data_IF_011266650874
#
_entry.id   IF_011266650874
#
_cell.length_a   1.000
_cell.length_b   1.000
_cell.length_c   1.000
_cell.angle_alpha   90.00
_cell.angle_beta   90.00
_cell.angle_gamma   90.00
#
_symmetry.space_group_name_H-M   'P 1'
#
loop_
_entity.id
_entity.type
_entity.pdbx_description
1 polymer ?
#
# COMPACT_ATOMS: atom_id res chain seq x y z
N UNK A 1 -39.29 -8.84 44.90
CA UNK A 1 -37.87 -9.24 44.59
C UNK A 1 -37.42 -8.58 43.06
N UNK A 2 -36.51 -8.05 43.16
CA UNK A 2 -36.17 -7.36 42.21
C UNK A 2 -35.84 -7.62 40.62
N UNK A 3 -36.35 -7.04 39.75
CA UNK A 3 -35.68 -6.83 38.41
C UNK A 3 -35.30 -5.70 38.38
N UNK A 4 -33.76 -5.66 38.24
CA UNK A 4 -32.70 -4.60 37.89
C UNK A 4 -31.49 -5.13 37.60
N UNK A 5 -30.70 -5.07 36.99
CA UNK A 5 -29.21 -4.86 36.20
C UNK A 5 -28.84 -5.48 34.84
N UNK A 6 -29.13 -5.14 33.83
CA UNK A 6 -28.47 -4.86 32.76
C UNK A 6 -27.65 -3.90 32.81
N UNK A 7 -26.45 -4.13 33.66
CA UNK A 7 -25.48 -3.31 33.58
C UNK A 7 -24.73 -2.87 32.32
N UNK A 8 -23.99 -2.33 32.20
CA UNK A 8 -23.37 -1.44 31.10
C UNK A 8 -22.15 -2.48 30.95
N UNK A 9 -21.65 -2.46 29.71
CA UNK A 9 -20.38 -3.46 29.03
C UNK A 9 -20.20 -2.65 27.44
N UNK A 10 -19.57 -1.70 27.81
CA UNK A 10 -19.06 -1.05 26.52
C UNK A 10 -18.55 0.70 26.47
N UNK A 11 -18.21 0.74 27.69
CA UNK A 11 -17.84 2.47 27.16
C UNK A 11 -16.50 2.84 28.03
N UNK A 12 -15.48 2.04 27.75
CA UNK A 12 -14.23 2.24 28.04
C UNK A 12 -13.96 3.50 26.58
N UNK A 13 -13.38 4.83 26.40
CA UNK A 13 -12.77 5.23 24.93
C UNK A 13 -12.29 3.94 24.66
N UNK A 14 -12.87 3.81 23.04
CA UNK A 14 -12.09 3.02 22.08
C UNK A 14 -10.69 3.85 21.82
N UNK A 15 -9.58 3.92 21.85
CA UNK A 15 -8.17 4.61 21.91
C UNK A 15 -8.63 5.34 20.03
N UNK A 16 -8.16 6.63 20.00
CA UNK A 16 -8.00 7.15 18.24
C UNK A 16 -6.83 6.57 17.70
N UNK A 17 -6.87 6.69 16.42
CA UNK A 17 -6.21 6.59 16.11
C UNK A 17 -6.45 7.77 14.25
N UNK A 18 -5.33 8.65 14.58
CA UNK A 18 -5.56 9.80 13.77
C UNK A 18 -4.22 9.63 12.67
N UNK A 19 -4.74 9.16 11.44
CA UNK A 19 -3.83 8.49 10.23
C UNK A 19 -3.42 9.59 9.44
N UNK A 20 -2.30 10.23 8.98
CA UNK A 20 -1.89 11.20 8.09
C UNK A 20 -1.23 10.18 6.67
N UNK A 21 -2.24 10.10 5.50
CA UNK A 21 -1.45 9.13 4.52
C UNK A 21 -2.04 10.23 2.93
N UNK A 22 -0.77 10.13 1.87
CA UNK A 22 -0.81 10.72 0.99
C UNK A 22 -1.65 9.99 -0.33
N UNK A 23 -2.17 8.75 0.23
CA UNK A 23 -3.00 7.85 -0.75
C UNK A 23 -4.35 8.12 -0.10
N UNK A 24 -5.31 8.16 -1.15
CA UNK A 24 -6.90 7.71 -1.18
C UNK A 24 -7.00 6.75 -1.14
N UNK A 25 -8.36 6.71 -0.23
CA UNK A 25 -9.01 5.44 0.24
C UNK A 25 -9.84 4.57 -0.81
N UNK A 26 -10.40 5.61 -1.71
CA UNK A 26 -10.47 5.24 -2.76
C UNK A 26 -10.70 4.99 -4.47
N UNK A 27 -9.06 4.92 -3.87
CA UNK A 27 -8.74 4.93 -4.99
C UNK A 27 -7.41 3.56 -5.69
N UNK A 28 -6.90 3.07 -4.73
CA UNK A 28 -5.80 2.09 -4.90
C UNK A 28 -5.82 1.29 -3.99
N UNK A 29 -6.71 0.05 -3.37
CA UNK A 29 -6.74 -0.84 -2.35
C UNK A 29 -5.06 -1.27 -2.16
N UNK A 30 -4.76 -0.90 -1.19
CA UNK A 30 -2.99 -1.40 -0.71
C UNK A 30 -2.79 -1.27 1.24
N UNK A 31 -1.65 -0.97 1.38
CA UNK A 31 -1.37 -1.55 2.68
C UNK A 31 -2.06 -0.62 3.74
N UNK A 32 -2.47 0.56 3.56
CA UNK A 32 -3.05 1.41 4.52
C UNK A 32 -4.51 0.93 4.48
N UNK A 33 -5.22 0.23 3.54
CA UNK A 33 -6.27 -0.20 3.86
C UNK A 33 -6.45 -1.83 4.54
N UNK A 34 -5.68 -2.01 4.15
CA UNK A 34 -5.46 -3.67 4.90
C UNK A 34 -5.44 -3.46 6.23
N UNK A 35 -4.37 -2.44 6.84
CA UNK A 35 -4.01 -1.98 8.25
C UNK A 35 -4.57 -1.44 8.70
N UNK A 36 -5.35 -0.01 8.21
CA UNK A 36 -6.35 0.54 8.84
C UNK A 36 -7.63 -0.10 9.22
N UNK A 37 -8.32 -0.74 8.47
CA UNK A 37 -9.51 -1.45 8.61
C UNK A 37 -9.35 -2.64 9.56
N UNK A 38 -8.32 -3.15 9.95
CA UNK A 38 -7.95 -3.96 10.97
C UNK A 38 -7.78 -3.41 12.61
N UNK A 39 -7.31 -2.03 12.44
CA UNK A 39 -6.96 -1.06 13.49
C UNK A 39 -8.48 -0.78 13.83
N UNK A 40 -9.44 -0.63 13.09
CA UNK A 40 -10.46 -0.01 13.45
C UNK A 40 -11.90 -1.15 14.44
N UNK A 41 -10.74 -2.04 14.63
CA UNK A 41 -11.41 -3.14 15.57
C UNK A 41 -10.56 -3.13 17.15
N UNK A 42 -9.70 -2.39 16.96
CA UNK A 42 -9.45 -1.91 18.22
C UNK A 42 -9.42 -0.47 18.35
N UNK A 43 -9.34 -0.09 17.68
CA UNK A 43 -9.53 1.68 17.62
C UNK A 43 -10.47 2.47 16.53
N UNK A 44 -10.63 3.87 16.99
CA UNK A 44 -11.31 4.65 16.04
C UNK A 44 -10.75 5.14 14.95
N UNK A 45 -10.45 5.03 13.79
CA UNK A 45 -9.38 5.70 12.80
C UNK A 45 -10.08 6.49 12.07
N UNK A 46 -9.31 7.61 12.27
CA UNK A 46 -9.74 8.83 11.36
C UNK A 46 -8.45 9.16 10.34
N UNK A 47 -8.97 8.92 9.45
CA UNK A 47 -7.58 8.76 8.45
C UNK A 47 -7.55 10.21 7.51
N UNK A 48 -6.83 11.06 7.30
CA UNK A 48 -6.28 12.27 7.18
C UNK A 48 -5.91 11.81 5.81
N UNK A 49 -6.05 12.45 4.24
CA UNK A 49 -6.05 12.25 3.36
C UNK A 49 -5.20 13.64 2.80
N UNK A 50 -4.44 13.46 1.66
CA UNK A 50 -3.51 14.77 0.98
C UNK A 50 -4.98 15.50 0.70
N UNK A 51 -4.83 17.03 0.57
CA UNK A 51 -5.85 18.36 0.35
C UNK A 51 -6.15 17.99 -1.12
N UNK A 52 -7.66 18.42 -1.35
CA UNK A 52 -8.18 18.54 -3.22
C UNK A 52 -8.55 20.21 -3.21
N UNK A 53 -7.49 20.29 -4.05
CA UNK A 53 -7.59 22.04 -4.23
C UNK A 53 -9.13 21.98 -5.21
N UNK A 54 -9.85 22.59 -4.85
CA UNK A 54 -11.12 22.78 -5.45
C UNK A 54 -11.87 24.08 -5.34
N UNK A 55 -12.85 23.80 -6.11
CA UNK A 55 -13.34 25.75 -6.51
C UNK A 55 -14.97 25.53 -4.98
N UNK A 56 -13.99 25.51 -3.84
CA UNK A 56 -15.09 25.68 -2.61
C UNK A 56 -14.17 27.26 -2.40
N UNK A 57 -15.46 27.97 -1.68
CA UNK A 57 -15.16 29.22 -1.29
C UNK A 57 -14.10 29.78 -0.11
N UNK A 58 -14.18 28.58 1.04
CA UNK A 58 -13.30 28.31 2.08
C UNK A 58 -12.96 26.81 2.38
N UNK A 59 -11.80 26.85 3.39
CA UNK A 59 -11.48 25.38 3.46
C UNK A 59 -12.66 24.78 3.97
N UNK A 60 -12.82 23.61 3.56
CA UNK A 60 -13.96 22.58 4.10
C UNK A 60 -13.14 20.69 4.37
N UNK A 61 -13.58 20.37 4.82
CA UNK A 61 -13.80 18.77 5.71
C UNK A 61 -14.37 18.12 4.94
N UNK A 62 -14.54 18.00 3.87
CA UNK A 62 -15.32 16.49 3.33
C UNK A 62 -14.85 15.18 4.65
N UNK A 63 -16.14 14.77 4.92
CA UNK A 63 -15.72 13.23 5.83
C UNK A 63 -17.21 12.75 5.23
N UNK A 64 -16.08 11.07 5.10
CA UNK A 64 -16.48 9.98 4.94
C UNK A 64 -16.23 8.83 5.52
N UNK A 65 -17.46 7.81 6.15
CA UNK A 65 -17.15 6.32 6.60
C UNK A 65 -17.09 5.13 5.42
N UNK A 66 -15.89 4.56 4.99
CA UNK A 66 -15.53 3.47 4.79
C UNK A 66 -16.70 2.13 5.25
N UNK A 67 -16.06 1.36 4.17
CA UNK A 67 -17.39 -0.35 4.27
C UNK A 67 -17.11 -0.37 6.07
N UNK A 68 -15.32 -0.54 6.27
CA UNK A 68 -14.65 -1.08 7.47
C UNK A 68 -15.14 -0.05 8.58
N UNK A 69 -15.61 1.27 8.48
CA UNK A 69 -15.79 1.81 9.26
C UNK A 69 -15.05 3.05 10.23
N UNK A 70 -13.91 2.93 8.93
CA UNK A 70 -13.00 4.33 8.90
C UNK A 70 -13.44 5.38 8.54
N UNK A 71 -13.17 6.54 9.18
CA UNK A 71 -13.79 8.07 8.80
C UNK A 71 -13.07 8.49 7.64
N UNK A 72 -12.97 8.44 6.87
CA UNK A 72 -11.90 9.64 6.26
C UNK A 72 -12.15 10.38 6.01
N UNK A 73 -11.48 11.51 5.91
CA UNK A 73 -11.54 12.85 6.00
C UNK A 73 -9.90 13.83 4.87
N UNK A 74 -10.98 14.22 3.86
CA UNK A 74 -10.27 14.86 2.95
C UNK A 74 -10.58 16.57 2.67
N UNK A 75 -9.79 17.36 2.89
CA UNK A 75 -9.44 18.58 2.91
C UNK A 75 -9.89 18.91 1.37
N UNK A 76 -11.12 20.23 1.45
CA UNK A 76 -10.86 20.77 0.67
C UNK A 76 -10.25 21.74 0.60
N UNK A 77 -9.38 22.62 -0.29
CA UNK A 77 -8.69 23.67 -0.29
C UNK A 77 -8.76 25.00 -1.53
N UNK A 78 -9.45 25.79 -1.21
CA UNK A 78 -9.63 26.80 -2.49
C UNK A 78 -8.23 26.78 -3.54
N UNK A 79 -8.33 27.21 -4.15
CA UNK A 79 -7.10 27.30 -5.29
C UNK A 79 -6.34 28.45 -4.78
N UNK A 80 -5.13 28.48 -4.72
CA UNK A 80 -4.59 29.93 -4.26
C UNK A 80 -4.05 29.91 -2.61
N UNK A 81 -4.96 29.24 -1.81
CA UNK A 81 -4.96 28.95 -0.25
C UNK A 81 -3.55 28.50 -0.21
N UNK A 82 -2.89 28.86 1.43
CA UNK A 82 -1.86 28.31 1.76
C UNK A 82 -2.15 27.00 2.32
N UNK A 83 -1.93 25.65 1.79
CA UNK A 83 -2.22 24.77 1.91
C UNK A 83 -1.90 23.72 3.67
N UNK A 84 -1.04 24.37 4.11
CA UNK A 84 -0.51 23.84 5.62
C UNK A 84 -1.16 24.65 6.39
N UNK A 85 -1.63 25.99 5.83
CA UNK A 85 -2.45 26.74 7.31
C UNK A 85 -3.77 26.17 7.24
N UNK A 86 -4.39 26.08 5.97
CA UNK A 86 -5.91 25.96 5.73
C UNK A 86 -6.39 24.26 6.63
N UNK A 87 -5.10 23.41 6.34
CA UNK A 87 -5.21 22.00 6.97
C UNK A 87 -5.11 21.79 8.57
N UNK A 88 -3.98 22.74 9.39
CA UNK A 88 -3.94 22.82 10.62
C UNK A 88 -4.86 23.20 11.16
N UNK A 89 -5.80 24.31 10.87
CA UNK A 89 -7.08 24.91 11.23
C UNK A 89 -8.16 23.92 11.04
N UNK A 90 -8.16 23.22 9.81
CA UNK A 90 -9.15 22.29 9.63
C UNK A 90 -8.95 21.21 11.03
N UNK A 91 -7.93 20.70 10.79
CA UNK A 91 -7.59 19.64 11.80
C UNK A 91 -7.98 20.10 13.66
N UNK A 92 -7.12 21.12 13.64
CA UNK A 92 -7.80 21.86 15.41
C UNK A 92 -9.05 21.43 14.94
N UNK A 93 -9.95 22.26 14.63
CA UNK A 93 -10.97 22.32 14.68
C UNK A 93 -11.94 20.76 14.87
N UNK A 94 -11.68 20.07 13.80
CA UNK A 94 -12.13 18.52 14.04
C UNK A 94 -11.76 17.28 15.19
N UNK A 95 -10.45 17.98 15.58
CA UNK A 95 -10.10 17.14 16.96
C UNK A 95 -10.56 17.74 17.89
N UNK A 96 -10.96 19.35 18.21
CA UNK A 96 -11.72 19.97 19.27
C UNK A 96 -13.52 19.07 18.93
N UNK A 97 -13.92 19.14 17.57
CA UNK A 97 -14.87 18.24 17.73
C UNK A 97 -15.04 17.15 18.20
N UNK A 98 -14.34 16.24 17.82
CA UNK A 98 -14.17 15.24 17.93
C UNK A 98 -14.13 14.95 19.67
N UNK A 99 -13.30 15.64 20.29
CA UNK A 99 -13.14 15.27 21.81
C UNK A 99 -12.09 14.30 21.74
N UNK A 100 -11.00 14.57 20.78
CA UNK A 100 -9.86 13.48 20.42
C UNK A 100 -8.24 13.92 21.94
N UNK A 101 -8.74 13.97 22.31
CA UNK A 101 -8.00 14.37 23.96
C UNK A 101 -6.80 13.47 23.85
N UNK A 102 -6.66 12.17 23.50
CA UNK A 102 -5.92 10.96 23.44
C UNK A 102 -5.59 9.97 22.38
N UNK A 103 -4.69 9.78 21.29
CA UNK A 103 -4.45 9.31 20.13
C UNK A 103 -3.23 8.81 19.83
N UNK A 104 -3.13 7.94 19.01
CA UNK A 104 -1.98 7.77 18.31
C UNK A 104 -1.89 8.38 16.55
N UNK A 105 -1.24 9.14 17.02
CA UNK A 105 -0.45 9.88 14.93
C UNK A 105 -0.01 8.68 14.63
N UNK A 106 -0.55 8.36 13.08
CA UNK A 106 0.17 7.50 12.22
C UNK A 106 0.38 7.91 11.09
N UNK A 107 1.79 8.59 10.57
CA UNK A 107 2.31 8.95 9.01
C UNK A 107 1.99 7.76 8.27
N UNK A 108 1.84 8.11 6.98
CA UNK A 108 2.23 7.16 5.95
C UNK A 108 3.11 8.42 5.25
N UNK A 109 3.12 10.01 5.42
CA UNK A 109 3.36 10.95 4.38
C UNK A 109 4.44 11.96 5.45
N UNK A 110 6.10 12.31 5.41
CA UNK A 110 5.84 13.19 6.00
C UNK A 110 5.80 14.35 6.26
N UNK A 111 5.26 15.17 5.02
CA UNK A 111 4.64 15.95 4.25
C UNK A 111 3.39 16.56 5.63
N UNK A 112 2.89 15.52 6.22
CA UNK A 112 1.51 16.15 7.17
C UNK A 112 2.09 17.04 8.37
N UNK A 113 3.13 16.80 8.96
CA UNK A 113 4.50 17.29 9.76
C UNK A 113 4.45 18.95 9.69
N UNK A 114 3.97 19.63 8.00
CA UNK A 114 4.08 20.79 8.14
C UNK A 114 2.91 21.65 8.81
N UNK A 115 2.06 20.73 9.06
CA UNK A 115 0.47 21.34 9.17
C UNK A 115 -0.14 20.49 10.98
N UNK A 116 0.83 19.64 10.95
CA UNK A 116 0.39 18.91 12.45
C UNK A 116 1.74 19.05 13.47
N UNK A 117 2.81 19.34 13.39
CA UNK A 117 3.42 19.28 14.35
C UNK A 117 3.93 20.04 15.63
N UNK A 118 2.31 20.29 15.83
CA UNK A 118 2.23 21.13 16.88
C UNK A 118 1.17 20.22 17.84
N UNK A 119 0.98 18.88 17.66
CA UNK A 119 -0.44 17.94 17.83
C UNK A 119 0.96 16.95 19.48
N UNK A 120 0.12 17.00 20.42
CA UNK A 120 0.37 15.97 21.22
C UNK A 120 -0.04 14.84 21.17
N UNK A 121 0.55 13.48 20.16
CA UNK A 121 -0.40 12.36 20.60
C UNK A 121 0.32 11.59 21.29
N UNK A 122 -0.18 10.69 21.85
CA UNK A 122 0.79 9.64 22.93
C UNK A 122 1.66 9.05 21.95
N UNK A 123 1.46 8.22 20.71
CA UNK A 123 2.36 7.68 19.76
C UNK A 123 2.17 8.42 18.68
N UNK A 124 3.48 8.87 17.91
CA UNK A 124 4.10 9.08 16.44
C UNK A 124 4.68 7.73 16.06
N UNK A 125 3.51 7.23 15.01
CA UNK A 125 4.11 5.79 14.53
C UNK A 125 4.34 6.97 13.21
N UNK A 126 5.63 5.96 12.62
CA UNK A 126 5.36 6.63 10.91
C UNK A 126 6.19 4.71 9.74
N UNK A 127 5.42 4.64 9.03
CA UNK A 127 5.04 3.34 8.48
C UNK A 127 5.28 4.09 7.35
N UNK A 128 6.50 3.80 7.02
CA UNK A 128 8.10 3.93 5.30
C UNK A 128 7.44 2.73 4.85
N UNK A 129 6.21 3.13 4.21
CA UNK A 129 5.76 2.09 2.89
C UNK A 129 6.89 2.51 1.74
N UNK A 130 7.27 3.52 1.26
CA UNK A 130 7.69 3.76 -0.32
C UNK A 130 8.75 4.83 0.14
N UNK A 131 10.03 5.02 -0.52
CA UNK A 131 10.46 6.08 -0.37
C UNK A 131 10.28 7.22 -1.62
N UNK A 132 9.46 8.10 -0.53
CA UNK A 132 8.68 9.08 -1.43
C UNK A 132 9.39 10.03 -2.33
N UNK A 133 10.81 10.54 -1.66
CA UNK A 133 11.45 11.29 -1.81
C UNK A 133 12.19 11.19 -3.63
N UNK A 134 12.11 9.41 -3.39
CA UNK A 134 12.48 9.25 -4.88
C UNK A 134 11.40 9.23 -6.38
N UNK A 135 10.77 9.31 -6.52
CA UNK A 135 9.26 9.70 -6.79
C UNK A 135 9.63 10.84 -7.91
N UNK A 136 8.97 10.70 -8.87
CA UNK A 136 9.06 11.76 -9.89
C UNK A 136 7.93 12.65 -9.43
N UNK A 137 8.80 14.27 -9.55
CA UNK A 137 8.00 15.23 -8.61
C UNK A 137 7.87 15.32 -7.37
N UNK A 138 8.45 14.94 -6.89
CA UNK A 138 8.25 14.86 -5.42
C UNK A 138 8.90 16.23 -4.51
N UNK A 139 8.43 16.48 -3.78
CA UNK A 139 8.85 18.31 -3.26
C UNK A 139 10.35 17.72 -2.45
N UNK A 140 11.02 18.44 -2.69
CA UNK A 140 12.56 18.56 -1.99
C UNK A 140 12.48 18.52 -0.41
N UNK A 141 11.96 19.56 -0.18
CA UNK A 141 11.19 19.48 1.64
C UNK A 141 11.57 17.82 2.28
N UNK A 142 10.77 16.99 1.08
CA UNK A 142 10.62 15.81 1.82
C UNK A 142 11.44 15.09 2.61
N UNK A 143 12.91 15.32 1.70
CA UNK A 143 13.95 14.42 2.54
C UNK A 143 14.38 15.14 4.04
N UNK A 144 13.47 16.83 4.22
CA UNK A 144 14.01 17.53 5.71
C UNK A 144 12.83 16.94 6.39
N UNK A 145 11.55 16.83 6.19
CA UNK A 145 10.23 16.68 6.58
C UNK A 145 10.75 14.86 6.80
N UNK A 146 10.98 14.20 6.39
CA UNK A 146 11.32 12.64 6.83
C UNK A 146 12.17 12.12 7.96
N UNK A 147 13.11 13.22 7.89
CA UNK A 147 14.00 13.38 9.07
C UNK A 147 13.63 14.11 10.02
N UNK A 148 13.00 15.02 10.06
CA UNK A 148 12.18 15.54 11.40
C UNK A 148 11.10 14.27 11.46
N UNK A 149 10.42 13.76 10.69
CA UNK A 149 9.42 12.93 11.86
C UNK A 149 10.28 11.30 12.20
N UNK A 150 11.50 11.17 11.45
CA UNK A 150 12.46 9.93 11.92
C UNK A 150 12.32 10.82 13.41
N UNK A 151 12.79 12.05 13.85
CA UNK A 151 13.36 12.69 14.94
C UNK A 151 11.87 12.34 16.33
N UNK A 152 10.26 12.57 15.87
CA UNK A 152 9.56 12.48 16.28
C UNK A 152 8.87 11.11 16.57
N UNK A 153 9.45 10.21 15.75
CA UNK A 153 8.90 8.79 15.25
C UNK A 153 9.10 7.74 17.05
N UNK A 154 8.17 7.59 17.52
CA UNK A 154 8.55 6.57 18.99
C UNK A 154 8.20 5.52 18.37
N UNK A 155 7.69 4.64 16.91
CA UNK A 155 8.34 3.26 16.21
C UNK A 155 8.29 3.66 14.67
N UNK A 156 8.53 3.46 14.22
CA UNK A 156 8.91 2.94 12.36
C UNK A 156 8.51 1.50 12.01
N UNK A 157 7.97 1.67 10.85
CA UNK A 157 7.83 0.48 10.19
C UNK A 157 8.31 0.64 8.68
N UNK A 158 8.74 -0.58 8.26
CA UNK A 158 9.16 -0.41 7.10
C UNK A 158 8.60 -1.32 6.17
N UNK A 159 8.35 -1.28 5.11
CA UNK A 159 7.20 -1.80 3.86
C UNK A 159 7.96 -2.95 3.06
N UNK A 160 9.49 -2.59 3.09
CA UNK A 160 10.18 -3.60 2.40
C UNK A 160 11.49 -3.52 3.05
N UNK A 161 12.35 -4.97 2.31
CA UNK A 161 13.61 -5.32 3.17
C UNK A 161 14.87 -4.28 3.07
N UNK A 162 14.46 -4.04 1.54
CA UNK A 162 15.54 -3.04 1.30
C UNK A 162 15.64 -1.67 1.76
N UNK A 163 14.15 -1.00 2.08
CA UNK A 163 13.78 -0.18 2.79
C UNK A 163 14.15 -0.34 4.26
N UNK A 164 13.73 -1.12 4.89
CA UNK A 164 14.01 -1.38 6.20
C UNK A 164 15.69 -0.91 6.39
N UNK A 165 16.52 -1.52 5.84
CA UNK A 165 18.05 -1.86 5.65
C UNK A 165 18.30 0.08 5.64
N UNK A 166 17.83 0.66 4.92
CA UNK A 166 18.23 1.94 4.56
C UNK A 166 17.61 2.60 5.95
N UNK A 167 16.67 2.46 6.59
CA UNK A 167 15.93 3.30 7.45
C UNK A 167 16.29 3.11 8.93
N UNK A 168 16.76 2.24 8.76
CA UNK A 168 17.33 1.44 10.74
C UNK A 168 18.86 1.73 11.01
N UNK A 169 19.33 2.90 10.14
CA UNK A 169 20.11 3.63 10.45
C UNK A 169 20.42 4.58 10.71
N UNK A 170 18.78 5.42 10.56
CA UNK A 170 18.57 6.81 10.65
C UNK A 170 17.40 6.79 12.19
N UNK A 171 16.86 5.53 12.39
CA UNK A 171 16.23 5.59 13.90
C UNK A 171 16.62 4.28 14.63
N UNK A 172 16.04 4.55 16.09
CA UNK A 172 16.40 3.23 16.83
C UNK A 172 15.47 2.39 17.33
N UNK A 173 14.48 2.87 16.84
CA UNK A 173 12.83 1.85 16.78
C UNK A 173 12.46 1.23 15.47
N UNK A 174 13.11 0.50 14.47
CA UNK A 174 12.88 0.44 13.27
C UNK A 174 12.30 -1.30 13.18
N UNK A 175 11.07 -0.94 12.80
CA UNK A 175 10.96 -2.86 12.43
C UNK A 175 10.58 -3.08 11.07
N UNK A 176 10.87 -4.32 10.58
CA UNK A 176 10.50 -4.86 9.24
C UNK A 176 9.32 -5.29 9.26
N UNK A 177 8.48 -4.58 8.51
CA UNK A 177 6.99 -5.57 7.97
C UNK A 177 6.17 -5.25 6.99
N UNK A 178 7.33 -6.25 6.14
CA UNK A 178 6.63 -6.49 4.59
C UNK A 178 5.12 -6.41 4.30
N UNK A 179 4.69 -5.93 3.18
CA UNK A 179 3.63 -6.45 2.36
C UNK A 179 3.43 -7.74 2.38
N UNK A 180 2.28 -7.71 3.20
CA UNK A 180 1.57 -9.16 3.30
C UNK A 180 0.57 -9.20 1.94
N UNK A 181 -0.04 -10.36 1.94
CA UNK A 181 -1.22 -10.63 0.99
C UNK A 181 -2.70 -10.98 2.05
N UNK A 182 -3.93 -10.68 1.37
CA UNK A 182 -5.53 -11.48 1.51
C UNK A 182 -5.37 -13.04 0.64
N UNK A 183 -4.93 -13.63 0.96
CA UNK A 183 -4.35 -15.03 0.10
C UNK A 183 -5.60 -15.95 -0.11
N UNK A 184 -6.93 -15.97 0.84
CA UNK A 184 -8.01 -15.80 0.23
C UNK A 184 -8.90 -15.13 -1.17
N UNK A 185 -8.75 -14.04 -0.96
CA UNK A 185 -8.91 -13.15 -2.10
C UNK A 185 -8.54 -13.52 -3.73
N UNK A 186 -7.04 -13.44 -3.33
CA UNK A 186 -6.73 -13.98 -4.64
C UNK A 186 -6.46 -15.58 -4.98
N UNK A 187 -6.66 -16.50 -4.16
CA UNK A 187 -6.59 -17.74 -4.34
C UNK A 187 -7.93 -18.18 -5.03
N UNK A 188 -8.79 -17.54 -4.87
CA UNK A 188 -10.32 -17.73 -5.28
C UNK A 188 -9.94 -17.37 -7.14
N UNK A 189 -8.83 -16.93 -7.19
CA UNK A 189 -9.17 -17.06 -9.01
C UNK A 189 -8.51 -18.75 -9.75
N UNK A 190 -7.96 -19.37 -8.75
CA UNK A 190 -7.97 -20.82 -9.02
C UNK A 190 -8.72 -21.25 -9.46
N UNK A 191 -10.47 -21.12 -9.46
CA UNK A 191 -11.60 -21.98 -8.95
C UNK A 191 -12.29 -20.72 -9.86
N UNK A 192 -12.48 -19.69 -10.55
CA UNK A 192 -12.87 -19.06 -11.09
C UNK A 192 -12.90 -19.27 -12.18
N UNK A 193 -14.31 -19.56 -13.13
CA UNK A 193 -14.42 -19.83 -14.56
C UNK A 193 -14.85 -18.84 -15.49
N UNK A 194 -15.55 -17.60 -15.00
CA UNK A 194 -16.02 -16.43 -15.49
C UNK A 194 -15.31 -15.94 -15.87
N UNK A 195 -14.95 -15.18 -17.34
CA UNK A 195 -14.35 -14.33 -17.68
C UNK A 195 -14.73 -13.23 -17.66
N UNK A 196 -13.74 -11.81 -17.30
CA UNK A 196 -14.53 -10.46 -17.46
C UNK A 196 -15.01 -10.14 -19.02
N UNK A 197 -15.81 -9.37 -19.05
CA UNK A 197 -16.45 -9.15 -20.65
C UNK A 197 -15.42 -8.17 -21.56
N UNK A 198 -14.40 -7.18 -21.05
CA UNK A 198 -13.20 -6.39 -21.43
C UNK A 198 -12.11 -7.66 -22.12
N UNK A 199 -12.01 -8.85 -21.16
CA UNK A 199 -10.75 -9.92 -21.42
C UNK A 199 -11.17 -10.95 -22.06
N UNK A 200 -12.35 -11.17 -22.24
CA UNK A 200 -12.54 -12.74 -23.02
C UNK A 200 -12.37 -12.47 -24.21
N UNK A 201 -12.64 -11.60 -25.57
CA UNK A 201 -12.30 -11.51 -26.74
C UNK A 201 -10.98 -11.56 -26.90
N UNK A 202 -9.88 -11.25 -26.12
CA UNK A 202 -8.34 -11.17 -26.22
C UNK A 202 -8.11 -13.02 -26.12
N UNK A 203 -7.01 -13.02 -27.11
CA UNK A 203 -6.69 -14.40 -27.22
C UNK A 203 -5.51 -15.00 -26.44
N UNK A 204 -5.45 -16.19 -26.19
CA UNK A 204 -4.15 -16.30 -25.15
C UNK A 204 -3.08 -17.11 -26.24
N UNK A 205 -1.54 -16.52 -25.60
CA UNK A 205 -1.48 -16.72 -24.14
C UNK A 205 -1.74 -15.28 -23.83
N UNK A 206 -2.18 -14.85 -22.55
CA UNK A 206 -2.26 -13.63 -21.64
C UNK A 206 -1.27 -13.36 -20.54
N UNK A 207 -0.50 -12.23 -21.02
CA UNK A 207 0.74 -11.92 -19.84
C UNK A 207 0.11 -11.10 -19.22
N UNK A 208 -0.72 -10.79 -18.11
CA UNK A 208 -0.77 -9.63 -17.24
C UNK A 208 -0.33 -8.97 -16.93
N UNK A 209 -0.76 -7.56 -16.22
CA UNK A 209 0.29 -6.89 -14.81
C UNK A 209 -1.11 -5.76 -14.86
N UNK A 210 -1.38 -5.75 -13.50
CA UNK A 210 -1.96 -4.70 -12.58
C UNK A 210 -1.22 -4.22 -11.39
N UNK A 211 -1.90 -2.67 -11.63
CA UNK A 211 -1.57 -1.72 -10.76
C UNK A 211 -1.11 -0.29 -11.69
N UNK A 212 -0.59 0.79 -10.71
CA UNK A 212 -0.90 1.94 -11.24
C UNK A 212 0.13 2.08 -12.29
N UNK A 213 -0.29 2.52 -13.51
CA UNK A 213 0.66 3.05 -14.47
C UNK A 213 1.29 4.15 -14.77
N UNK A 214 2.27 4.21 -13.83
CA UNK A 214 3.05 5.49 -14.02
C UNK A 214 4.78 5.50 -14.11
N UNK A 215 5.65 5.94 -13.57
CA UNK A 215 7.23 5.92 -14.01
C UNK A 215 7.68 4.88 -13.75
N UNK A 216 7.01 3.99 -12.87
CA UNK A 216 8.04 2.57 -12.29
C UNK A 216 7.71 1.54 -13.27
N UNK A 217 6.74 1.66 -14.26
CA UNK A 217 6.52 0.86 -15.23
C UNK A 217 7.78 1.00 -16.15
N UNK A 218 8.13 0.09 -16.70
CA UNK A 218 8.97 -0.25 -17.62
C UNK A 218 8.47 0.27 -19.11
N UNK A 219 8.31 1.40 -19.63
CA UNK A 219 7.90 1.28 -20.96
C UNK A 219 8.31 0.96 -22.32
N UNK A 220 9.53 0.75 -22.29
CA UNK A 220 10.29 0.15 -23.28
C UNK A 220 10.77 -1.11 -23.14
N UNK A 221 10.77 -1.86 -22.16
CA UNK A 221 10.70 -3.41 -21.67
C UNK A 221 8.96 -3.75 -22.79
N UNK A 222 8.27 -3.20 -21.74
CA UNK A 222 6.48 -3.85 -22.52
C UNK A 222 7.10 -3.71 -23.99
N UNK A 223 7.77 -2.49 -24.52
CA UNK A 223 7.39 -2.18 -25.92
C UNK A 223 8.35 -3.30 -26.82
N UNK A 224 9.46 -3.36 -26.23
CA UNK A 224 10.30 -4.93 -26.95
C UNK A 224 10.03 -6.01 -26.99
N UNK A 225 9.29 -6.66 -25.85
CA UNK A 225 8.41 -7.98 -25.17
C UNK A 225 7.88 -8.00 -25.98
N UNK A 226 6.70 -6.75 -26.55
CA UNK A 226 5.27 -7.06 -26.97
C UNK A 226 5.89 -6.87 -28.78
N UNK A 227 6.70 -6.70 -29.27
CA UNK A 227 7.41 -6.46 -31.12
C UNK A 227 8.06 -8.06 -30.81
N UNK A 228 9.03 -8.69 -29.83
CA UNK A 228 9.37 -9.99 -29.59
C UNK A 228 8.12 -11.05 -30.28
N UNK A 229 7.35 -10.78 -29.58
CA UNK A 229 6.00 -11.85 -29.42
C UNK A 229 5.06 -11.08 -29.87
N UNK A 230 4.80 -11.51 -30.91
CA UNK A 230 3.79 -10.50 -31.36
C UNK A 230 1.73 -11.30 -31.63
N UNK A 231 2.69 -12.82 -30.97
CA UNK A 231 1.42 -13.83 -30.72
C UNK A 231 1.19 -13.69 -29.18
N UNK A 232 1.82 -12.75 -28.72
CA UNK A 232 1.03 -12.78 -27.12
C UNK A 232 0.75 -11.54 -26.81
N UNK A 233 -0.56 -12.14 -26.10
CA UNK A 233 -1.29 -10.53 -25.43
C UNK A 233 -0.80 -9.96 -24.13
N UNK A 234 -0.63 -8.72 -23.76
CA UNK A 234 0.10 -7.88 -22.75
C UNK A 234 -1.43 -7.46 -22.08
N UNK A 235 -2.18 -7.75 -21.14
CA UNK A 235 -3.05 -6.83 -20.29
C UNK A 235 -2.52 -6.17 -19.32
N UNK A 236 -3.11 -5.06 -19.43
CA UNK A 236 -2.43 -4.30 -18.45
C UNK A 236 -3.57 -3.23 -17.64
N UNK A 237 -3.40 -3.54 -16.05
CA UNK A 237 -5.19 -3.14 -16.03
C UNK A 237 -4.41 -2.08 -14.49
N UNK A 238 -5.25 -0.90 -14.61
CA UNK A 238 -4.95 0.13 -13.81
C UNK A 238 -4.88 1.41 -14.15
N UNK A 239 -4.97 2.40 -13.29
CA UNK A 239 -5.08 3.97 -13.53
C UNK A 239 -3.77 4.37 -13.91
N UNK A 240 -3.49 5.09 -14.98
CA UNK A 240 -2.93 6.00 -15.54
C UNK A 240 -2.56 7.18 -14.96
N UNK A 241 -1.29 7.32 -14.08
CA UNK A 241 -0.80 8.59 -12.80
C UNK A 241 0.42 9.23 -13.08
N UNK A 242 0.40 10.56 -13.00
CA UNK A 242 1.56 11.23 -12.99
C UNK A 242 2.07 10.92 -14.55
N UNK A 243 2.07 10.15 -15.40
CA UNK A 243 2.92 9.72 -17.40
C UNK A 243 1.28 10.23 -17.91
N UNK A 244 1.39 10.90 -19.25
CA UNK A 244 0.34 10.82 -19.77
C UNK A 244 -0.08 9.79 -21.03
N UNK A 245 -0.96 9.47 -21.12
CA UNK A 245 -1.39 7.96 -21.68
C UNK A 245 -0.99 8.00 -22.95
N UNK A 246 -0.53 9.22 -23.96
CA UNK A 246 0.30 8.98 -24.63
C UNK A 246 1.63 8.46 -24.69
N UNK A 247 2.07 8.57 -23.28
CA UNK A 247 3.43 8.01 -23.47
C UNK A 247 3.57 6.43 -23.24
N UNK A 248 2.98 6.06 -23.03
CA UNK A 248 2.07 4.50 -23.09
C UNK A 248 2.56 3.89 -24.09
N UNK A 249 3.28 2.68 -24.65
CA UNK A 249 3.40 1.67 -25.39
C UNK A 249 2.11 1.14 -26.49
N UNK A 250 1.84 1.45 -27.66
CA UNK A 250 0.42 0.99 -28.25
C UNK A 250 1.32 0.02 -29.11
N UNK A 251 0.71 -1.15 -29.54
CA UNK A 251 0.99 -2.27 -30.49
C UNK A 251 -0.47 -3.42 -30.18
N UNK A 252 -0.52 -3.77 -31.35
CA UNK A 252 -2.15 -5.02 -31.52
C UNK A 252 -2.36 -5.86 -30.44
N UNK A 253 -0.92 -6.14 -29.88
CA UNK A 253 -0.79 -6.88 -28.88
C UNK A 253 -0.59 -6.13 -27.41
N UNK A 254 -1.24 -5.26 -27.25
CA UNK A 254 -0.96 -4.60 -25.64
C UNK A 254 -2.48 -4.01 -25.40
N UNK A 255 -2.90 -4.01 -24.39
CA UNK A 255 -4.29 -4.22 -24.25
C UNK A 255 -4.60 -3.61 -22.92
N UNK A 256 -4.69 -2.05 -23.04
CA UNK A 256 -5.36 -0.94 -21.76
C UNK A 256 -6.88 -1.41 -21.43
N UNK A 257 -6.98 -2.15 -19.94
CA UNK A 257 -8.76 -2.14 -19.58
C UNK A 257 -9.19 -1.36 -18.79
N UNK A 258 -8.19 -0.21 -17.83
CA UNK A 258 -8.27 0.53 -17.18
C UNK A 258 -8.23 0.03 -16.30
N UNK A 259 -8.69 0.94 -14.77
CA UNK A 259 -8.83 0.60 -13.30
C UNK A 259 -9.70 -0.54 -13.30
N UNK A 260 -9.87 -1.41 -12.42
CA UNK A 260 -10.09 -2.28 -11.63
C UNK A 260 -10.35 -2.19 -9.89
N UNK A 261 -11.45 -2.32 -9.65
CA UNK A 261 -11.66 -2.45 -8.16
C UNK A 261 -10.97 -3.73 -7.55
N UNK A 262 -10.66 -3.59 -6.37
CA UNK A 262 -9.77 -5.11 -5.73
C UNK A 262 -10.33 -6.10 -5.72
N UNK A 263 -12.14 -5.81 -5.73
CA UNK A 263 -12.89 -7.18 -6.05
C UNK A 263 -12.45 -7.68 -6.95
N UNK A 264 -12.48 -7.15 -8.08
CA UNK A 264 -12.44 -7.59 -9.64
C UNK A 264 -11.01 -8.37 -9.82
N UNK A 265 -10.12 -8.25 -9.34
CA UNK A 265 -9.11 -8.52 -9.78
C UNK A 265 -9.10 -10.09 -9.79
N UNK A 266 -9.30 -10.68 -9.09
CA UNK A 266 -8.95 -12.02 -9.10
C UNK A 266 -9.54 -12.90 -10.23
N UNK A 267 -10.80 -12.09 -10.74
CA UNK A 267 -11.57 -12.56 -11.93
C UNK A 267 -10.42 -12.53 -13.41
N UNK A 268 -9.95 -11.52 -13.35
CA UNK A 268 -8.92 -11.17 -14.00
C UNK A 268 -7.51 -11.96 -14.43
N UNK A 269 -7.34 -12.04 -12.66
CA UNK A 269 -5.99 -13.09 -12.79
C UNK A 269 -6.52 -14.69 -13.06
N UNK A 270 -7.21 -14.95 -13.14
CA UNK A 270 -8.05 -16.61 -13.20
C UNK A 270 -7.56 -16.87 -14.67
N UNK A 271 -7.70 -15.90 -15.92
CA UNK A 271 -7.55 -16.04 -17.11
C UNK A 271 -6.57 -15.75 -17.56
N UNK A 272 -5.45 -14.92 -16.89
CA UNK A 272 -3.72 -15.21 -17.15
C UNK A 272 -2.78 -16.15 -17.22
N UNK A 273 -1.95 -16.50 -18.19
CA UNK A 273 -1.01 -17.55 -18.32
C UNK A 273 -0.22 -17.34 -17.59
N UNK A 274 0.65 -16.45 -17.68
CA UNK A 274 1.69 -15.82 -16.57
C UNK A 274 1.59 -14.23 -16.35
N UNK A 275 1.51 -13.80 -14.82
CA UNK A 275 1.66 -12.27 -14.48
C UNK A 275 3.07 -11.62 -14.55
N UNK A 276 3.27 -10.34 -14.76
CA UNK A 276 4.59 -10.46 -14.95
C UNK A 276 4.71 -8.56 -14.19
N UNK A 277 5.90 -8.08 -13.99
CA UNK A 277 6.11 -7.35 -12.66
C UNK A 277 7.56 -6.54 -13.75
N UNK A 278 7.26 -5.36 -15.09
CA UNK A 278 7.75 -4.63 -15.83
C UNK A 278 8.03 -4.25 -15.14
N UNK A 279 8.89 -3.66 -13.94
CA UNK A 279 9.19 -2.23 -13.64
C UNK A 279 10.28 -1.78 -13.79
N UNK A 280 10.83 -0.34 -14.16
CA UNK A 280 11.78 0.03 -14.98
C UNK A 280 12.73 0.13 -13.49
N UNK A 281 14.27 -0.15 -13.93
CA UNK A 281 15.32 0.15 -13.22
C UNK A 281 15.79 1.89 -12.99
N UNK A 282 15.15 2.29 -11.47
CA UNK A 282 15.25 3.88 -11.59
C UNK A 282 15.08 4.12 -10.13
N UNK A 283 15.02 5.05 -9.36
CA UNK A 283 15.17 6.03 -8.10
C UNK A 283 13.62 5.10 -7.83
N UNK A 284 12.53 5.39 -8.26
CA UNK A 284 11.68 4.71 -7.80
C UNK A 284 11.29 3.38 -6.79
N UNK A 285 11.80 2.56 -7.98
CA UNK A 285 11.91 1.18 -7.94
C UNK A 285 13.16 0.75 -7.03
N UNK A 286 13.88 1.17 -6.45
CA UNK A 286 15.23 0.74 -5.70
C UNK A 286 14.59 0.12 -4.78
N UNK A 287 13.96 0.54 -3.96
CA UNK A 287 13.19 0.37 -2.48
C UNK A 287 11.96 -0.49 -2.81
N UNK A 288 11.41 -0.69 -3.68
CA UNK A 288 9.93 -1.47 -3.91
C UNK A 288 9.82 -2.62 -3.38
N UNK A 289 8.96 -3.29 -2.84
CA UNK A 289 8.41 -4.43 -2.32
C UNK A 289 7.42 -4.89 -2.77
N UNK A 290 6.94 -5.42 -4.21
CA UNK A 290 5.79 -4.90 -4.71
C UNK A 290 4.83 -6.19 -3.93
N UNK A 291 3.43 -5.61 -3.86
CA UNK A 291 2.12 -6.45 -3.14
C UNK A 291 1.91 -7.32 -4.49
N UNK A 292 1.97 -6.76 -5.14
CA UNK A 292 1.19 -8.02 -6.45
C UNK A 292 2.02 -8.93 -6.83
N UNK A 293 3.48 -9.34 -6.28
CA UNK A 293 4.40 -10.41 -6.69
C UNK A 293 3.56 -11.58 -5.68
N UNK A 294 3.46 -11.39 -4.41
CA UNK A 294 1.93 -12.46 -3.55
C UNK A 294 1.17 -13.11 -4.18
N UNK A 295 0.28 -11.59 -4.66
CA UNK A 295 -1.44 -11.30 -4.99
C UNK A 295 -1.28 -12.60 -6.14
N UNK A 296 -0.29 -12.49 -7.52
CA UNK A 296 -0.12 -13.25 -8.36
C UNK A 296 0.57 -14.84 -8.09
N UNK A 297 1.35 -14.55 -7.25
CA UNK A 297 1.05 -16.23 -6.50
C UNK A 297 0.34 -16.99 -5.78
N UNK A 298 -0.36 -16.28 -5.02
CA UNK A 298 -1.39 -16.68 -4.17
C UNK A 298 -2.60 -17.38 -5.54
N UNK A 299 -3.07 -16.38 -6.67
CA UNK A 299 -3.91 -16.76 -7.78
C UNK A 299 -3.22 -17.99 -8.73
N UNK A 300 -1.93 -18.43 -8.24
CA UNK A 300 -1.59 -19.70 -8.95
C UNK A 300 -0.57 -19.31 -9.99
N UNK A 301 -0.53 -18.08 -10.43
CA UNK A 301 -0.15 -17.82 -11.61
C UNK A 301 1.30 -17.68 -11.64
N UNK A 302 2.31 -18.13 -12.43
CA UNK A 302 3.50 -17.56 -12.71
C UNK A 302 3.69 -16.46 -13.28
N UNK A 303 5.19 -16.08 -12.11
CA UNK A 303 5.29 -14.88 -12.26
C UNK A 303 6.78 -14.38 -12.81
N UNK A 304 6.61 -13.58 -13.96
CA UNK A 304 8.33 -13.34 -14.55
C UNK A 304 8.20 -11.61 -14.02
N UNK A 305 9.46 -11.19 -13.20
CA UNK A 305 10.14 -10.14 -12.45
C UNK A 305 10.92 -9.28 -13.31
N UNK A 306 11.09 -8.00 -13.73
CA UNK A 306 12.58 -6.93 -13.70
C UNK A 306 13.20 -7.79 -12.28
N UNK A 307 14.52 -7.81 -12.80
CA UNK A 307 15.35 -7.88 -11.07
C UNK A 307 15.71 -6.73 -10.04
N UNK A 308 13.98 -6.33 -9.78
CA UNK A 308 13.90 -5.71 -8.47
C UNK A 308 14.30 -6.61 -7.49
N UNK A 309 15.04 -5.75 -6.53
CA UNK A 309 15.96 -6.51 -5.05
C UNK A 309 14.98 -7.44 -4.44
N UNK A 310 13.89 -6.81 -3.73
CA UNK A 310 13.15 -7.36 -2.81
C UNK A 310 12.57 -8.63 -3.20
N UNK A 311 11.99 -8.36 -4.67
CA UNK A 311 11.88 -9.56 -5.39
C UNK A 311 12.41 -10.81 -5.87
N UNK A 312 13.81 -10.43 -6.35
CA UNK A 312 15.15 -11.62 -6.12
C UNK A 312 15.27 -12.25 -5.09
N UNK A 313 15.04 -11.59 -4.06
CA UNK A 313 15.87 -12.23 -2.76
C UNK A 313 14.98 -12.71 -2.15
N UNK A 314 13.46 -12.11 -1.84
CA UNK A 314 12.64 -12.64 -1.37
C UNK A 314 12.00 -14.16 -2.34
N UNK A 315 11.49 -13.54 -3.43
CA UNK A 315 10.69 -15.44 -4.25
C UNK A 315 11.94 -15.57 -5.97
N UNK A 316 12.41 -14.78 -6.24
CA UNK A 316 13.28 -15.13 -7.16
C UNK A 316 14.63 -16.37 -7.00
N UNK A 317 15.22 -15.80 -5.71
CA UNK A 317 15.95 -17.35 -5.00
C UNK A 317 15.30 -18.42 -4.56
N UNK A 318 14.57 -18.21 -4.40
CA UNK A 318 13.84 -19.84 -3.85
C UNK A 318 12.63 -20.01 -5.02
N UNK A 319 13.10 -19.94 -6.29
CA UNK A 319 12.66 -19.92 -7.68
C UNK A 319 11.06 -20.35 -7.71
N UNK A 320 10.41 -19.43 -6.96
CA UNK A 320 8.70 -18.84 -6.61
C UNK A 320 8.60 -17.90 -7.96
N UNK A 321 9.49 -16.94 -8.36
CA UNK A 321 9.42 -16.09 -9.26
C UNK A 321 10.81 -15.85 -10.27
N UNK A 322 10.47 -16.10 -11.24
CA UNK A 322 11.71 -15.81 -13.14
C UNK A 322 11.49 -14.77 -12.47
N UNK A 323 13.14 -14.52 -13.37
CA UNK A 323 13.82 -13.10 -13.21
C UNK A 323 14.29 -12.75 -14.86
N UNK A 324 13.94 -11.77 -15.45
CA UNK A 324 14.61 -11.74 -16.65
C UNK A 324 15.53 -10.11 -17.19
N UNK A 325 15.90 -9.53 -17.11
CA UNK A 325 16.54 -8.26 -16.82
C UNK A 325 16.39 -7.46 -18.62
N UNK A 326 16.93 -8.37 -19.19
CA UNK A 326 17.08 -7.93 -20.65
C UNK A 326 15.79 -8.53 -21.42
N UNK A 327 14.95 -7.69 -22.51
CA UNK A 327 13.89 -7.79 -23.42
C UNK A 327 14.02 -9.33 -23.57
N UNK A 328 14.89 -10.08 -23.94
CA UNK A 328 15.22 -11.64 -24.45
C UNK A 328 15.50 -12.13 -23.35
N UNK A 329 15.33 -11.69 -22.04
CA UNK A 329 16.07 -12.76 -20.85
C UNK A 329 14.35 -12.95 -20.37
N UNK A 330 13.75 -11.77 -20.45
CA UNK A 330 12.30 -11.44 -20.20
C UNK A 330 11.34 -12.45 -21.14
N UNK A 331 11.47 -12.24 -21.70
CA UNK A 331 11.06 -13.19 -23.22
C UNK A 331 10.90 -14.63 -22.57
N UNK A 332 12.18 -15.04 -22.43
CA UNK A 332 13.03 -16.42 -21.93
C UNK A 332 12.24 -16.59 -20.85
N UNK A 333 11.94 -15.88 -20.13
CA UNK A 333 11.55 -16.33 -18.72
C UNK A 333 9.98 -16.58 -19.05
N UNK A 334 9.44 -15.79 -19.60
CA UNK A 334 7.74 -16.36 -19.95
C UNK A 334 7.59 -17.16 -20.91
N UNK A 335 8.21 -17.36 -21.80
CA UNK A 335 8.39 -18.86 -22.26
C UNK A 335 8.40 -20.31 -21.21
N UNK A 336 9.35 -20.09 -20.10
CA UNK A 336 9.70 -20.86 -19.81
C UNK A 336 8.18 -20.92 -18.63
N UNK A 337 7.78 -19.95 -17.94
CA UNK A 337 6.78 -19.85 -17.47
C UNK A 337 5.49 -20.32 -17.84
N UNK A 338 5.03 -20.08 -19.16
CA UNK A 338 4.07 -20.90 -19.77
C UNK A 338 4.24 -22.57 -20.19
N UNK A 339 5.46 -22.62 -20.17
CA UNK A 339 5.62 -24.28 -20.03
C UNK A 339 5.38 -24.71 -18.76
N UNK A 340 5.76 -24.42 -17.69
CA UNK A 340 5.88 -24.50 -16.34
C UNK A 340 4.81 -24.92 -15.75
N UNK A 341 3.64 -25.79 -16.20
CA UNK A 341 2.42 -25.97 -15.06
C UNK A 341 2.13 -26.91 -13.95
N UNK A 342 3.63 -26.35 -12.78
CA UNK A 342 3.64 -27.40 -11.94
C UNK A 342 3.04 -27.08 -10.80
N UNK A 343 2.38 -28.32 -10.31
CA UNK A 343 1.49 -28.85 -8.75
C UNK A 343 2.42 -28.24 -7.68
N UNK A 344 3.62 -29.03 -7.87
CA UNK A 344 4.78 -29.55 -6.81
C UNK A 344 5.18 -27.89 -6.82
N UNK A 345 5.02 -26.44 -7.78
CA UNK A 345 5.80 -25.21 -7.39
C UNK A 345 4.17 -24.89 -6.58
N UNK A 346 3.31 -24.80 -7.15
CA UNK A 346 2.13 -24.39 -6.34
C UNK A 346 1.84 -24.61 -5.14
N UNK A 347 2.14 -26.00 -4.58
CA UNK A 347 2.48 -26.25 -3.46
C UNK A 347 3.40 -25.63 -2.46
N UNK A 348 4.70 -25.33 -3.23
CA UNK A 348 5.83 -24.66 -2.18
C UNK A 348 5.45 -23.18 -2.32
N UNK A 349 4.91 -22.43 -3.22
CA UNK A 349 4.12 -21.06 -2.88
C UNK A 349 3.30 -21.43 -1.70
N UNK A 350 2.10 -22.16 -1.70
CA UNK A 350 1.18 -22.20 -0.61
C UNK A 350 1.70 -21.93 0.81
N UNK A 351 2.58 -22.58 0.89
CA UNK A 351 3.45 -23.06 2.33
C UNK A 351 4.28 -21.87 2.68
N UNK A 352 4.97 -21.03 1.39
CA UNK A 352 5.66 -20.23 1.80
C UNK A 352 4.67 -18.82 1.91
N UNK A 353 3.09 -18.64 1.31
CA UNK A 353 2.70 -17.72 1.55
C UNK A 353 1.47 -17.95 2.97
N UNK A 354 1.71 -18.94 3.15
CA UNK A 354 0.85 -19.45 4.48
C UNK A 354 1.55 -18.90 6.18
N UNK A 355 2.99 -18.30 5.47
CA UNK A 355 3.73 -17.73 6.68
C UNK A 355 3.66 -16.53 7.09
N UNK A 356 2.65 -15.72 6.00
CA UNK A 356 2.55 -14.20 5.65
C UNK A 356 0.76 -13.94 6.06
N UNK A 357 0.24 -13.23 6.55
CA UNK A 357 -1.26 -12.26 6.22
C UNK A 357 -0.93 -11.12 6.01
N UNK A 358 -2.13 -9.90 6.40
CA UNK A 358 -2.43 -8.97 6.91
C UNK A 358 -2.56 -8.95 8.12
N UNK A 359 -3.20 -9.81 8.92
CA UNK A 359 -3.91 -10.30 9.97
C UNK A 359 -2.18 -10.23 11.23
N UNK A 360 -1.54 -11.41 10.58
CA UNK A 360 -0.10 -11.75 11.33
C UNK A 360 0.56 -10.11 11.38
N UNK A 361 0.93 -9.54 10.14
CA UNK A 361 0.98 -7.85 9.98
C UNK A 361 0.97 -7.19 10.97
N UNK A 362 -0.34 -6.66 10.81
CA UNK A 362 -1.42 -5.89 11.89
C UNK A 362 -1.01 -6.13 13.20
N UNK A 363 -1.10 -7.48 12.96
CA UNK A 363 -0.99 -7.77 14.78
C UNK A 363 0.56 -7.55 15.51
N UNK A 364 1.64 -7.47 14.47
CA UNK A 364 2.84 -7.63 14.75
C UNK A 364 3.14 -5.95 14.80
N UNK A 365 2.95 -4.90 14.27
CA UNK A 365 2.67 -3.57 14.35
C UNK A 365 2.01 -3.07 15.65
N UNK A 366 0.71 -3.48 16.24
CA UNK A 366 0.41 -3.41 16.62
C UNK A 366 0.74 -3.39 18.19
N UNK A 367 1.71 -4.63 18.17
CA UNK A 367 2.09 -4.87 19.18
C UNK A 367 3.60 -4.18 19.86
N UNK A 368 3.88 -3.74 18.58
CA UNK A 368 5.20 -2.61 18.79
C UNK A 368 5.08 -1.31 19.69
N UNK A 369 3.50 -0.83 18.68
CA UNK A 369 2.47 0.33 19.58
C UNK A 369 2.90 0.52 20.70
N UNK A 370 2.11 -0.75 21.38
CA UNK A 370 1.11 -0.89 22.42
C UNK A 370 2.44 -0.83 23.37
N UNK A 371 3.88 -1.80 23.32
CA UNK A 371 4.92 -1.69 24.07
C UNK A 371 5.47 0.11 24.19
N UNK A 372 5.59 0.56 23.24
CA UNK A 372 6.01 1.96 22.88
C UNK A 372 4.83 2.61 24.22
N UNK A 373 3.39 2.58 23.72
CA UNK A 373 2.70 3.31 24.78
C UNK A 373 3.09 3.00 26.29
N UNK A 374 3.17 1.44 26.64
CA UNK A 374 3.79 1.07 28.26
C UNK A 374 4.71 1.57 28.68
N UNK A 375 6.01 2.09 27.53
CA UNK A 375 7.24 2.24 28.08
C UNK A 375 7.10 3.89 28.64
N UNK A 376 6.20 4.85 27.83
CA UNK A 376 5.94 5.65 28.31
C UNK A 376 5.15 6.09 29.60
N UNK A 377 4.67 5.49 30.04
CA UNK A 377 3.44 4.98 31.19
C UNK A 377 4.50 4.70 32.36
N UNK A 378 5.48 3.78 32.41
CA UNK A 378 6.67 4.00 33.18
C UNK A 378 7.83 4.80 33.52
N UNK A 379 8.07 5.45 32.31
CA UNK A 379 8.83 6.80 32.22
C UNK A 379 8.35 8.09 32.92
N UNK A 380 6.94 7.98 33.16
CA UNK A 380 6.04 9.15 33.83
C UNK A 380 6.36 9.10 35.25
N UNK A 381 7.54 9.96 35.86
CA UNK A 381 7.06 9.79 37.05
C UNK A 381 5.78 9.70 38.22
N UNK A 382 5.46 8.97 38.52
CA UNK A 382 4.35 9.22 40.32
C UNK A 382 4.69 10.24 40.57
N UNK A 383 3.79 11.63 40.26
CA UNK A 383 3.92 12.72 41.29
C UNK A 383 2.97 12.29 42.39
N UNK A 384 4.22 11.93 43.30
CA UNK A 384 3.45 11.64 45.15
C UNK A 384 2.83 13.34 45.08
N UNK A 385 1.55 13.11 45.36
CA UNK A 385 0.46 14.41 46.16
C UNK A 385 0.92 14.16 47.43
N UNK A 386 1.64 14.77 48.16
CA UNK A 386 1.74 14.48 49.23
C UNK A 386 0.77 15.71 49.99
#
# INVERSE_FOLDING_TARGET
MALKNHENFNQQPKLSVLCFCHLRWDFVYQRPQHLLSRCQSLAQVHLWEDPVFAGVQQPELKQTIATEGVRVLTPLIPHGTNADEAQRTLLNNYIQQQGLDSFIAWYYTPMALRFSDHLLPEIVVYDCMDELSAFQGAPPELIAEEQRLFDHADVVFAGGASLYESKRVRHGNVHLYPSSIDFNHFCAARTIQDEPEDQNAIPHPRIGFYGVLDERLDRDLLREIAALRPDWHFIMIGPVVKIREEDLPRAANIHYLGQKSYRELPQYLATWDVAMLPFARNASTRFISPTKTPEYLAAGKPVVSTPIRDVVNIYGEKGLVLIGETPEEFVSAIDAALQNNNEQWKQTVDTFLSETSWDKTFHGMWNEIVRCLQAEELETPLTTHS
#
